data_IF_869957732895
#
_entry.id   IF_869957732895
#
_cell.length_a   1.000
_cell.length_b   1.000
_cell.length_c   1.000
_cell.angle_alpha   90.00
_cell.angle_beta   90.00
_cell.angle_gamma   90.00
#
_symmetry.space_group_name_H-M   'P 1'
#
loop_
_entity.id
_entity.type
_entity.pdbx_description
1 polymer ?
#
# COMPACT_ATOMS: atom_id res chain seq x y z
N UNK A 1 11.55 7.81 -4.69
CA UNK A 1 9.69 7.40 -4.04
C UNK A 1 10.43 6.95 -3.18
N UNK A 2 8.87 7.31 -1.56
CA UNK A 2 9.70 7.59 -0.09
C UNK A 2 8.33 6.55 0.30
N UNK A 3 8.65 5.86 1.31
CA UNK A 3 7.39 5.69 2.37
C UNK A 3 7.12 6.62 3.09
N UNK A 4 6.00 7.23 3.08
CA UNK A 4 5.91 8.77 3.95
C UNK A 4 5.40 8.28 5.47
N UNK A 5 4.61 7.22 5.50
CA UNK A 5 3.93 6.76 6.71
C UNK A 5 3.45 5.61 6.82
N UNK A 6 3.85 4.61 7.74
CA UNK A 6 3.64 3.56 7.70
C UNK A 6 2.28 3.17 9.26
N UNK A 7 1.29 2.30 9.11
CA UNK A 7 0.36 2.51 9.81
C UNK A 7 -0.42 1.28 9.84
N UNK A 8 -1.02 0.38 11.41
CA UNK A 8 -1.53 -0.48 11.48
C UNK A 8 -2.72 -0.11 12.46
N UNK A 9 -3.53 -1.07 12.39
CA UNK A 9 -4.65 -1.19 13.55
C UNK A 9 -5.37 -2.80 13.82
N UNK A 10 -5.64 -2.32 14.82
CA UNK A 10 -6.19 -4.17 15.48
C UNK A 10 -7.41 -4.20 14.85
N UNK A 11 -8.51 -3.34 14.16
CA UNK A 11 -9.46 -4.08 13.74
C UNK A 11 -9.43 -3.16 11.92
N UNK A 12 -10.27 -4.07 11.17
CA UNK A 12 -10.28 -3.59 10.30
C UNK A 12 -12.00 -2.21 9.89
N UNK A 13 -11.82 -1.76 9.52
CA UNK A 13 -12.74 -0.59 8.81
C UNK A 13 -12.40 0.81 10.05
N UNK A 14 -11.39 0.95 10.92
CA UNK A 14 -11.20 1.63 11.79
C UNK A 14 -9.69 2.83 11.44
N UNK A 15 -9.78 3.95 11.54
CA UNK A 15 -8.72 4.44 11.36
C UNK A 15 -6.79 4.02 12.11
N UNK A 16 -6.41 3.95 11.21
CA UNK A 16 -5.06 3.18 11.84
C UNK A 16 -3.52 4.09 11.86
N UNK A 17 -2.49 3.61 13.28
CA UNK A 17 -1.96 4.70 14.23
C UNK A 17 -0.47 4.40 12.80
N UNK A 18 -0.20 5.91 13.15
CA UNK A 18 1.06 5.30 12.32
C UNK A 18 2.38 5.01 13.63
N UNK A 19 3.32 4.21 12.86
CA UNK A 19 4.00 3.92 13.56
C UNK A 19 5.28 3.99 13.16
N UNK A 20 6.41 3.81 13.30
CA UNK A 20 7.58 4.11 12.61
C UNK A 20 8.39 3.08 11.61
N UNK A 21 8.17 2.12 12.43
CA UNK A 21 8.68 0.29 11.93
C UNK A 21 7.64 -0.43 12.02
N UNK A 22 7.89 -1.75 10.58
CA UNK A 22 7.03 -2.51 10.78
C UNK A 22 8.13 -3.87 10.39
N UNK A 23 7.79 -5.23 10.48
CA UNK A 23 8.06 -6.01 9.43
C UNK A 23 6.76 -6.95 9.18
N UNK A 24 7.26 -6.81 7.72
CA UNK A 24 6.37 -8.20 6.71
C UNK A 24 6.41 -9.08 6.52
N UNK A 25 5.85 -10.00 6.46
CA UNK A 25 5.76 -11.19 6.64
C UNK A 25 5.22 -12.09 5.14
N UNK A 26 6.19 -12.39 4.77
CA UNK A 26 5.37 -13.56 3.26
C UNK A 26 4.31 -14.23 3.72
N UNK A 27 2.98 -13.75 2.64
CA UNK A 27 2.00 -14.58 2.56
C UNK A 27 0.91 -13.93 3.76
N UNK A 28 1.27 -12.86 4.70
CA UNK A 28 0.79 -12.86 5.42
C UNK A 28 0.38 -11.32 5.57
N UNK A 29 1.24 -10.25 5.62
CA UNK A 29 1.33 -8.95 5.21
C UNK A 29 2.05 -8.47 6.56
N UNK A 30 1.77 -6.91 7.32
CA UNK A 30 2.08 -6.38 8.00
C UNK A 30 1.84 -6.93 9.81
N UNK A 31 2.64 -7.45 10.10
CA UNK A 31 2.69 -8.28 11.39
C UNK A 31 1.83 -7.22 12.37
N UNK A 32 1.02 -8.14 12.75
CA UNK A 32 -0.08 -7.33 14.12
C UNK A 32 -1.26 -5.93 13.41
N UNK A 33 -1.18 -6.35 12.32
CA UNK A 33 -2.38 -5.55 11.51
C UNK A 33 -3.72 -6.65 11.03
N UNK A 34 -4.73 -5.51 11.31
CA UNK A 34 -6.01 -5.92 10.93
C UNK A 34 -6.22 -7.32 9.75
N UNK A 35 -5.39 -6.29 9.18
CA UNK A 35 -5.60 -7.22 7.44
C UNK A 35 -4.78 -8.20 6.80
N UNK A 36 -4.12 -8.67 7.97
CA UNK A 36 -2.84 -8.96 7.84
C UNK A 36 -3.58 -10.77 7.84
N UNK A 37 -3.35 -11.89 6.85
CA UNK A 37 -3.59 -12.85 6.64
C UNK A 37 -3.68 -13.82 5.54
N UNK A 38 -3.90 -14.54 5.03
CA UNK A 38 -3.65 -15.66 3.58
C UNK A 38 -4.95 -14.79 2.23
N UNK A 39 -4.88 -13.94 2.29
CA UNK A 39 -5.80 -13.33 1.22
C UNK A 39 -4.99 -12.23 0.51
N UNK A 40 -5.83 -11.88 -0.63
CA UNK A 40 -5.23 -10.66 -1.55
C UNK A 40 -4.91 -9.53 -1.03
N UNK A 41 -5.41 -9.01 -0.13
CA UNK A 41 -5.59 -7.63 0.66
C UNK A 41 -4.77 -7.40 1.79
N UNK A 42 -3.32 -7.77 1.82
CA UNK A 42 -2.20 -8.37 2.91
C UNK A 42 -2.61 -6.87 3.39
N UNK A 43 -1.79 -6.05 2.37
CA UNK A 43 -1.16 -4.40 2.68
C UNK A 43 -1.84 -3.59 1.89
N UNK A 44 -2.32 -2.58 2.52
CA UNK A 44 -2.83 -1.17 1.28
C UNK A 44 -1.47 -0.54 1.71
N UNK A 45 -2.17 0.08 0.27
CA UNK A 45 -1.30 1.34 -0.31
C UNK A 45 -2.01 2.42 -0.56
N UNK A 46 -1.60 4.29 -0.45
CA UNK A 46 -2.07 5.38 -0.40
C UNK A 46 -1.21 6.25 -0.85
N UNK A 47 -1.44 6.55 -2.27
CA UNK A 47 -0.83 8.11 -2.10
C UNK A 47 -0.22 9.02 -1.36
N UNK A 48 0.07 9.42 -0.52
CA UNK A 48 0.38 10.53 0.01
C UNK A 48 -0.07 12.11 -0.38
N UNK A 49 0.09 12.12 -1.77
CA UNK A 49 -0.36 12.90 -2.72
C UNK A 49 -2.16 13.12 -2.31
N UNK A 50 -2.52 12.10 -2.35
CA UNK A 50 -4.28 12.14 -2.75
C UNK A 50 -4.61 11.81 -1.05
N UNK A 51 -4.12 11.55 -0.35
CA UNK A 51 -4.24 12.11 1.37
C UNK A 51 -4.38 14.03 1.04
N UNK A 52 -3.22 14.35 1.15
CA UNK A 52 -2.96 15.77 0.99
C UNK A 52 -4.33 16.72 -0.09
N UNK A 53 -4.72 16.02 -1.08
CA UNK A 53 -5.68 16.53 -2.11
C UNK A 53 -7.23 16.40 -1.21
N UNK A 54 -7.03 15.11 -0.33
CA UNK A 54 -8.22 14.93 0.68
C UNK A 54 -8.42 15.95 1.46
N UNK A 55 -7.47 16.32 2.05
CA UNK A 55 -7.27 17.66 3.08
C UNK A 55 -7.40 19.01 2.43
N UNK A 56 -6.99 19.42 1.26
CA UNK A 56 -6.94 20.54 0.45
C UNK A 56 -8.81 21.40 0.21
N UNK A 57 -9.42 19.75 -0.05
CA UNK A 57 -11.07 19.73 -0.18
C UNK A 57 -11.58 20.07 1.35
N UNK A 58 -11.35 20.37 2.57
CA UNK A 58 -11.67 20.02 3.53
C UNK A 58 -11.65 19.09 4.46
N UNK A 59 -11.01 17.90 3.91
CA UNK A 59 -10.70 16.89 5.13
C UNK A 59 -10.61 16.72 6.19
N UNK A 60 -10.58 16.73 7.61
CA UNK A 60 -9.72 16.40 8.38
C UNK A 60 -9.12 15.28 8.66
N UNK A 61 -8.28 14.93 8.10
CA UNK A 61 -7.31 13.33 7.82
C UNK A 61 -5.75 13.87 7.68
N UNK A 62 -5.53 12.65 8.34
CA UNK A 62 -3.84 12.78 8.30
C UNK A 62 -3.60 11.34 7.79
N UNK A 63 -2.21 10.92 8.03
CA UNK A 63 -1.52 9.80 7.31
C UNK A 63 -2.29 8.42 8.50
N UNK A 64 -3.21 7.54 7.78
CA UNK A 64 -3.28 6.17 8.70
C UNK A 64 -5.41 6.51 8.62
N UNK A 65 -5.69 7.45 8.61
CA UNK A 65 -7.50 8.11 8.49
C UNK A 65 -8.05 7.07 7.84
N UNK A 66 -7.48 6.75 6.55
CA UNK A 66 -7.70 6.10 5.41
C UNK A 66 -7.79 4.83 5.83
N UNK A 67 -7.58 4.42 6.38
CA UNK A 67 -7.29 3.11 7.00
C UNK A 67 -6.29 2.62 6.24
N UNK A 68 -5.28 3.27 5.35
CA UNK A 68 -3.99 2.50 4.95
C UNK A 68 -3.48 2.35 5.61
N UNK A 69 -2.26 1.22 5.09
CA UNK A 69 -0.61 0.88 6.05
C UNK A 69 0.23 1.50 5.31
N UNK A 70 0.21 1.98 4.68
CA UNK A 70 1.55 2.29 3.53
C UNK A 70 1.21 3.53 2.98
N UNK A 71 1.60 4.63 3.05
CA UNK A 71 1.57 6.14 2.27
C UNK A 71 2.60 6.78 1.41
N UNK A 72 2.95 6.56 0.03
CA UNK A 72 3.83 6.98 -0.53
C UNK A 72 4.27 8.03 -1.09
N UNK A 73 5.26 8.59 -1.30
CA UNK A 73 5.08 10.00 -2.13
C UNK A 73 6.50 9.88 -3.67
N UNK A 74 5.58 10.02 -4.28
CA UNK A 74 6.21 10.10 -5.66
C UNK A 74 6.16 8.87 -6.57
N UNK A 75 5.13 7.69 -6.09
CA UNK A 75 5.00 7.20 -6.89
C UNK A 75 3.36 7.15 -7.87
N UNK A 76 3.50 6.49 -9.02
CA UNK A 76 2.72 6.79 -9.84
C UNK A 76 1.62 5.34 -10.24
N UNK A 77 0.76 5.72 -9.10
CA UNK A 77 -0.34 4.59 -8.96
C UNK A 77 -1.39 4.09 -9.99
N UNK A 78 -1.39 5.70 -10.85
CA UNK A 78 -2.94 5.36 -11.78
C UNK A 78 -2.08 4.42 -13.11
N UNK A 79 -1.16 4.13 -13.07
CA UNK A 79 -0.93 3.22 -14.13
C UNK A 79 -0.35 1.71 -14.04
N UNK A 80 -0.80 1.34 -12.70
CA UNK A 80 -0.33 0.13 -11.78
C UNK A 80 -1.46 -0.98 -12.56
N UNK A 81 -1.11 -2.25 -12.60
CA UNK A 81 -2.33 -3.08 -12.50
C UNK A 81 -2.23 -4.60 -11.76
N UNK A 82 -2.64 -5.23 -11.47
CA UNK A 82 -2.50 -6.36 -10.77
C UNK A 82 -1.61 -7.38 -11.91
N UNK A 83 -0.59 -7.54 -10.44
CA UNK A 83 0.41 -8.61 -11.33
C UNK A 83 1.90 -7.81 -10.82
N UNK A 84 2.08 -6.08 -10.97
CA UNK A 84 3.01 -5.42 -10.77
C UNK A 84 3.69 -5.75 -9.29
N UNK A 85 5.09 -5.63 -9.33
CA UNK A 85 5.50 -5.76 -8.00
C UNK A 85 6.16 -4.35 -7.43
N UNK A 86 6.26 -4.14 -6.13
CA UNK A 86 6.73 -2.59 -5.53
C UNK A 86 7.69 -3.57 -4.85
N UNK A 87 8.84 -3.11 -4.70
CA UNK A 87 10.06 -2.87 -3.57
C UNK A 87 10.30 -1.75 -2.66
N UNK A 88 10.07 -2.18 -1.11
CA UNK A 88 9.84 -1.69 -0.31
C UNK A 88 11.17 -2.06 0.46
N UNK A 89 11.96 -0.88 1.00
CA UNK A 89 13.48 -0.91 2.00
C UNK A 89 13.99 -1.62 0.81
N UNK A 90 14.86 -2.44 1.60
CA UNK A 90 15.93 -3.34 1.46
C UNK A 90 15.79 -4.63 0.61
N UNK A 91 14.76 -5.13 1.25
CA UNK A 91 14.11 -6.79 1.33
C UNK A 91 12.97 -7.24 0.66
N UNK A 92 11.95 -6.09 1.15
CA UNK A 92 10.23 -6.84 1.49
C UNK A 92 10.24 -6.63 -0.47
N UNK A 93 9.10 -7.50 -0.75
CA UNK A 93 8.62 -7.35 -1.99
C UNK A 93 7.17 -7.44 -2.09
N UNK A 94 6.75 -6.94 -2.55
CA UNK A 94 4.97 -7.04 -2.59
C UNK A 94 4.34 -7.26 -3.88
N UNK A 95 3.86 -7.55 -4.07
CA UNK A 95 2.64 -8.10 -5.43
C UNK A 95 1.44 -7.08 -5.59
N UNK A 96 1.13 -6.28 -6.10
CA UNK A 96 -0.03 -6.19 -6.22
C UNK A 96 -1.21 -6.78 -6.74
N UNK A 97 -2.31 -6.34 -6.23
CA UNK A 97 -3.55 -7.36 -6.09
C UNK A 97 -4.47 -7.18 -6.69
N UNK A 98 -4.52 -6.01 -6.23
CA UNK A 98 -6.14 -4.88 -6.46
C UNK A 98 -5.88 -3.84 -6.38
N UNK A 99 -6.45 -3.14 -7.36
CA UNK A 99 -6.42 -1.36 -7.58
C UNK A 99 -8.00 -0.98 -6.83
N UNK A 100 -8.21 -0.07 -5.85
CA UNK A 100 -9.37 0.36 -5.67
C UNK A 100 -10.10 -1.00 -5.14
N UNK A 101 -11.19 -0.99 -4.13
CA UNK A 101 -12.63 -1.55 -3.79
C UNK A 101 -13.84 -1.26 -3.24
N UNK A 102 -14.65 -2.06 -3.29
CA UNK A 102 -15.64 -1.97 -3.19
C UNK A 102 -16.65 -2.07 -2.21
N UNK A 103 -16.95 -0.79 -1.34
CA UNK A 103 -17.49 -0.52 0.18
C UNK A 103 -18.79 -0.22 -0.01
N UNK A 104 -19.65 -1.17 0.15
CA UNK A 104 -21.22 -1.60 0.23
C UNK A 104 -21.76 -1.15 1.73
N UNK A 105 -20.85 -0.75 2.60
CA UNK A 105 -21.45 0.31 3.72
C UNK A 105 -20.43 1.12 4.15
N UNK A 106 -21.08 2.41 4.42
CA UNK A 106 -19.91 3.57 4.92
C UNK A 106 -19.23 2.65 6.52
N UNK A 107 -17.95 2.86 6.58
CA UNK A 107 -17.24 2.39 7.61
C UNK A 107 -17.04 3.17 9.01
N UNK A 108 -16.43 3.28 9.80
CA UNK A 108 -16.12 4.18 10.66
C UNK A 108 -15.09 5.52 10.44
N UNK A 109 -14.35 5.20 8.97
CA UNK A 109 -13.43 5.97 8.19
C UNK A 109 -14.25 7.05 8.06
N UNK A 110 -15.59 6.85 7.19
CA UNK A 110 -16.33 7.75 6.35
C UNK A 110 -16.89 8.75 7.29
N UNK A 111 -17.53 8.26 8.19
CA UNK A 111 -18.01 9.12 9.27
C UNK A 111 -17.21 9.78 9.80
N UNK A 112 -15.79 9.54 10.41
CA UNK A 112 -14.86 10.21 11.18
C UNK A 112 -13.99 11.43 10.07
N UNK A 113 -13.66 11.05 8.67
CA UNK A 113 -13.25 11.55 7.80
C UNK A 113 -13.92 12.47 6.65
N UNK A 114 -15.55 12.22 6.68
CA UNK A 114 -16.46 12.74 6.36
C UNK A 114 -15.83 12.21 4.52
N UNK A 115 -15.73 11.41 4.12
CA UNK A 115 -15.62 10.77 3.07
C UNK A 115 -14.14 9.88 3.16
N UNK A 116 -14.24 9.04 2.17
CA UNK A 116 -13.20 7.90 1.94
C UNK A 116 -12.67 7.95 0.40
N UNK A 117 -11.35 7.98 0.71
CA UNK A 117 -10.74 7.65 -0.92
C UNK A 117 -10.17 5.87 -1.07
N UNK A 118 -10.21 5.44 -0.37
CA UNK A 118 -9.46 3.77 -0.72
C UNK A 118 -10.57 3.47 -1.79
N UNK A 119 -11.77 3.21 -1.99
CA UNK A 119 -12.64 2.71 -2.75
C UNK A 119 -12.26 3.11 -4.28
N UNK A 120 -11.72 4.05 -4.37
CA UNK A 120 -11.00 5.13 -5.80
C UNK A 120 -9.88 4.87 -5.34
N UNK A 121 -8.61 5.34 -4.82
CA UNK A 121 -7.36 5.47 -4.59
C UNK A 121 -6.56 4.33 -4.43
N UNK A 122 -6.99 3.41 -3.15
CA UNK A 122 -6.36 2.80 -2.37
C UNK A 122 -5.45 1.49 -4.01
N UNK A 123 -4.79 0.82 -3.20
CA UNK A 123 -3.81 0.33 -3.81
C UNK A 123 -3.46 -1.31 -2.39
N UNK A 124 -3.81 -2.53 -3.12
CA UNK A 124 -3.48 -3.58 -2.27
C UNK A 124 -2.45 -4.78 -2.58
N UNK A 125 -1.95 -5.02 -2.02
CA UNK A 125 -0.99 -5.81 -2.63
C UNK A 125 -0.91 -7.56 -1.39
N UNK A 126 0.19 -8.41 -2.06
CA UNK A 126 0.45 -9.50 -1.33
C UNK A 126 1.87 -9.24 -0.89
N UNK A 127 2.11 -9.69 0.30
CA UNK A 127 3.73 -9.75 0.67
C UNK A 127 4.24 -10.83 -0.06
N UNK A 128 5.76 -10.80 -1.16
CA UNK A 128 5.70 -11.86 -1.98
C UNK A 128 7.41 -12.70 -1.26
N UNK A 129 8.02 -11.40 -0.28
CA UNK A 129 9.14 -11.25 0.57
C UNK A 129 9.35 -10.46 1.39
N UNK A 130 9.51 -11.06 2.24
CA UNK A 130 9.42 -10.42 3.96
C UNK A 130 10.75 -9.38 4.30
N UNK A 131 10.17 -8.65 5.28
CA UNK A 131 11.57 -7.81 5.69
C UNK A 131 10.92 -6.70 6.92
N UNK A 132 12.18 -5.54 7.37
CA UNK A 132 11.42 -5.02 8.03
C UNK A 132 11.55 -3.85 7.24
N UNK A 133 10.78 -2.33 7.69
CA UNK A 133 10.71 -1.56 6.73
C UNK A 133 10.41 -0.59 7.45
N UNK A 134 10.91 0.65 7.44
CA UNK A 134 11.06 2.09 8.01
C UNK A 134 10.29 3.56 7.62
N UNK A 135 9.53 3.72 8.56
CA UNK A 135 9.09 5.34 7.37
C UNK A 135 10.01 6.00 6.72
N UNK A 136 10.60 6.63 5.36
CA UNK A 136 11.64 6.89 5.40
C UNK A 136 12.17 6.11 4.35
N UNK A 137 11.76 5.11 4.17
CA UNK A 137 12.61 3.85 3.16
C UNK A 137 12.09 4.49 2.02
N UNK A 138 13.02 3.76 0.98
CA UNK A 138 12.63 3.94 -0.89
C UNK A 138 11.29 3.13 -1.07
N UNK A 139 10.74 3.26 -1.86
CA UNK A 139 9.39 2.25 -2.38
C UNK A 139 10.14 2.65 -3.87
N UNK A 140 9.77 1.60 -4.87
CA UNK A 140 9.57 1.65 -6.45
C UNK A 140 9.23 0.79 -6.70
N UNK A 141 8.86 0.57 -7.96
CA UNK A 141 8.36 -0.37 -9.18
C UNK A 141 9.79 -1.29 -9.08
N UNK A 142 9.20 -2.67 -8.54
CA UNK A 142 10.41 -3.37 -9.34
C UNK A 142 9.66 -4.04 -10.90
N UNK A 143 10.58 -4.49 -11.30
CA UNK A 143 10.58 -5.53 -13.01
C UNK A 143 8.97 -5.98 -12.45
N UNK A 144 8.05 -6.26 -13.82
CA UNK A 144 7.11 -6.91 -13.92
C UNK A 144 7.92 -8.65 -13.55
N UNK A 145 7.46 -9.94 -13.21
CA UNK A 145 7.54 -10.91 -13.59
C UNK A 145 7.71 -11.27 -15.07
N UNK A 146 8.71 -11.55 -15.31
CA UNK A 146 8.65 -11.70 -17.23
C UNK A 146 8.40 -13.15 -16.92
N UNK A 147 7.55 -13.54 -16.32
CA UNK A 147 7.49 -14.86 -17.19
C UNK A 147 6.92 -13.97 -18.10
N UNK A 148 7.08 -13.72 -18.16
CA UNK A 148 6.75 -13.23 -19.03
C UNK A 148 7.39 -12.00 -19.80
N UNK A 149 8.13 -12.14 -19.94
CA UNK A 149 8.56 -11.97 -20.68
C UNK A 149 9.17 -11.26 -20.99
N UNK A 150 9.53 -11.35 -21.41
CA UNK A 150 10.41 -10.93 -21.19
C UNK A 150 10.95 -10.48 -21.88
N UNK A 151 11.63 -10.25 -21.75
CA UNK A 151 12.37 -10.09 -21.96
C UNK A 151 13.39 -9.51 -22.24
N UNK A 152 13.69 -9.70 -21.67
CA UNK A 152 14.61 -9.35 -22.47
C UNK A 152 14.75 -8.88 -22.11
N UNK A 153 15.38 -8.84 -21.60
CA UNK A 153 15.83 -8.33 -21.56
C UNK A 153 16.01 -8.18 -21.44
N UNK A 154 16.63 -8.52 -21.16
CA UNK A 154 16.70 -8.43 -20.85
C UNK A 154 16.86 -7.62 -20.31
N UNK A 155 17.37 -7.90 -20.33
CA UNK A 155 17.22 -7.39 -19.69
C UNK A 155 17.19 -7.08 -19.05
N UNK A 156 17.24 -7.28 -18.77
CA UNK A 156 16.33 -6.55 -18.00
C UNK A 156 16.08 -6.45 -17.11
N UNK A 157 16.27 -6.56 -16.93
CA UNK A 157 15.91 -6.70 -16.44
C UNK A 157 15.82 -5.78 -15.48
N UNK A 158 16.01 -5.84 -15.55
CA UNK A 158 16.05 -5.97 -14.75
C UNK A 158 15.51 -4.81 -14.13
N UNK A 159 15.82 -5.29 -13.54
CA UNK A 159 15.29 -4.63 -12.86
C UNK A 159 15.15 -4.69 -12.29
N UNK A 160 15.48 -4.54 -11.71
CA UNK A 160 14.99 -4.83 -11.82
C UNK A 160 14.92 -4.37 -12.32
#
# INVERSE_FOLDING_TARGET
MKIMSIAVSKKKGTPKHPISEVRLIENHGIHGDAHAGPWHRQVSFLAAESIERARARGLNVTFGDFAENIATRGMDWTHVAPGARVRLGDTALVEITQIGKECLKKCAIYYRAGDCIMPREGVFGRVLKGGTIHTGDGIEFAGKSRGSGSISGGKQEMTA
#
